data_IF_165206454961
#
_entry.id   IF_165206454961
#
_cell.length_a   1.000
_cell.length_b   1.000
_cell.length_c   1.000
_cell.angle_alpha   90.00
_cell.angle_beta   90.00
_cell.angle_gamma   90.00
#
_symmetry.space_group_name_H-M   'P 1'
#
loop_
_entity.id
_entity.type
_entity.pdbx_description
1 polymer ?
#
# COMPACT_ATOMS: atom_id res chain seq x y z
N UNK A 1 -23.00 -3.00 -8.93
CA UNK A 1 -22.19 -3.18 -8.18
C UNK A 1 -21.03 -3.04 -8.53
N UNK A 2 -19.95 -2.35 -8.07
CA UNK A 2 -18.68 -2.14 -8.46
C UNK A 2 -17.30 -2.94 -7.32
N UNK A 3 -16.51 -3.90 -7.78
CA UNK A 3 -15.28 -4.72 -7.21
C UNK A 3 -14.26 -3.50 -7.50
N UNK A 4 -13.56 -3.20 -6.25
CA UNK A 4 -12.10 -2.03 -6.63
C UNK A 4 -11.57 -2.68 -5.72
N UNK A 5 -10.44 -3.31 -6.85
CA UNK A 5 -8.80 -4.07 -6.32
C UNK A 5 -7.88 -2.95 -6.07
N UNK A 6 -7.25 -3.44 -4.51
CA UNK A 6 -6.02 -2.72 -4.27
C UNK A 6 -5.20 -3.40 -3.77
N UNK A 7 -3.62 -2.63 -3.77
CA UNK A 7 -2.36 -3.42 -3.42
C UNK A 7 -2.06 -2.94 -2.42
N UNK A 8 -0.90 -3.46 -2.05
CA UNK A 8 -0.16 -2.85 -0.59
C UNK A 8 0.26 -1.05 -0.87
N UNK A 9 0.47 -0.42 -1.59
CA UNK A 9 0.42 0.81 -1.79
C UNK A 9 -0.57 1.61 -1.31
N UNK A 10 -1.78 0.92 -1.54
CA UNK A 10 -2.64 1.41 -0.66
C UNK A 10 -2.87 1.52 0.86
N UNK A 11 -2.48 0.71 1.67
CA UNK A 11 -2.65 0.85 2.98
C UNK A 11 -1.38 1.44 3.39
N UNK A 12 -0.19 1.84 2.80
CA UNK A 12 0.48 2.33 2.80
C UNK A 12 0.43 4.43 3.11
N UNK A 13 -0.34 4.03 1.59
CA UNK A 13 -1.46 5.87 1.46
C UNK A 13 -1.85 5.80 3.12
N UNK A 14 -2.79 5.06 3.46
CA UNK A 14 -3.40 5.50 4.40
C UNK A 14 -2.23 5.39 5.91
N UNK A 15 -1.76 4.63 5.94
CA UNK A 15 -0.83 4.22 7.00
C UNK A 15 0.15 5.64 7.20
N UNK A 16 1.05 6.06 6.28
CA UNK A 16 1.41 6.91 6.46
C UNK A 16 1.24 8.38 6.19
N UNK A 17 -0.14 8.53 5.49
CA UNK A 17 -0.92 10.10 5.30
C UNK A 17 0.15 10.61 4.31
N UNK A 18 0.29 10.03 3.24
CA UNK A 18 1.03 9.88 1.86
C UNK A 18 -0.22 11.11 0.90
N UNK A 19 0.86 11.18 -0.34
CA UNK A 19 0.42 12.42 -1.28
C UNK A 19 -1.56 11.66 -1.44
N UNK A 20 -2.19 10.40 -1.43
CA UNK A 20 -3.22 9.71 -2.01
C UNK A 20 -3.94 9.41 -0.19
N UNK A 21 -3.79 10.11 0.22
CA UNK A 21 -4.16 9.62 1.82
C UNK A 21 -5.97 9.97 1.74
N UNK A 22 -6.23 11.21 1.40
CA UNK A 22 -7.54 11.62 1.59
C UNK A 22 -8.61 10.76 0.37
N UNK A 23 -8.03 10.56 -0.58
CA UNK A 23 -8.50 9.89 -1.78
C UNK A 23 -8.60 8.49 -1.36
N UNK A 24 -7.67 7.93 -0.75
CA UNK A 24 -7.86 6.86 -0.56
C UNK A 24 -8.83 6.15 1.01
N UNK A 25 -8.86 7.36 1.71
CA UNK A 25 -9.78 7.33 3.20
C UNK A 25 -11.20 7.65 2.64
N UNK A 26 -11.49 8.31 1.54
CA UNK A 26 -12.84 7.91 1.06
C UNK A 26 -13.64 6.81 0.15
N UNK A 27 -12.30 6.28 -0.23
CA UNK A 27 -12.49 5.30 -0.82
C UNK A 27 -13.08 4.01 0.10
N UNK A 28 -12.19 3.84 1.23
CA UNK A 28 -12.31 3.29 2.40
C UNK A 28 -13.82 3.16 3.04
N UNK A 29 -14.74 4.81 3.43
CA UNK A 29 -15.58 5.35 3.56
C UNK A 29 -16.99 4.26 2.83
N UNK A 30 -16.55 4.65 1.18
CA UNK A 30 -17.60 4.16 0.28
C UNK A 30 -17.51 2.71 0.50
N UNK A 31 -16.28 1.69 0.57
CA UNK A 31 -16.25 0.67 1.45
C UNK A 31 -17.20 0.37 2.52
N UNK A 32 -16.90 0.83 3.40
CA UNK A 32 -17.85 0.98 4.80
C UNK A 32 -18.83 0.76 4.62
N UNK A 33 -19.42 1.96 3.95
CA UNK A 33 -21.05 1.85 3.39
C UNK A 33 -21.65 1.13 2.54
N UNK A 34 -20.91 -0.12 1.91
CA UNK A 34 -21.33 -0.59 0.74
C UNK A 34 -21.61 -0.29 -0.75
N UNK A 35 -21.00 0.61 -0.68
CA UNK A 35 -21.43 1.87 -2.01
C UNK A 35 -20.05 1.21 -2.92
N UNK A 36 -18.95 0.41 -2.72
CA UNK A 36 -18.56 -0.34 -3.61
C UNK A 36 -17.82 -1.47 -2.71
N UNK A 37 -17.32 -2.19 -3.57
CA UNK A 37 -16.91 -3.94 -2.89
C UNK A 37 -15.21 -3.42 -2.89
N UNK A 38 -14.70 -3.19 -1.79
CA UNK A 38 -13.00 -3.14 -2.07
C UNK A 38 -12.59 -4.68 -1.33
N UNK A 39 -11.14 -5.09 -2.31
CA UNK A 39 -10.97 -6.33 -2.00
C UNK A 39 -9.78 -6.09 -2.46
N UNK A 40 -9.19 -6.57 -1.54
CA UNK A 40 -7.13 -6.49 -1.42
C UNK A 40 -6.91 -7.97 -0.96
N UNK A 41 -6.01 -8.58 -2.02
CA UNK A 41 -5.26 -9.84 -1.75
C UNK A 41 -4.48 -9.78 -0.12
N UNK A 42 -4.43 -11.04 0.17
CA UNK A 42 -3.75 -11.54 1.82
C UNK A 42 -2.43 -11.07 1.55
N UNK A 43 -1.91 -11.25 -0.02
CA UNK A 43 -0.53 -10.60 0.45
C UNK A 43 -0.18 -9.28 0.63
N UNK A 44 -1.50 -8.39 0.28
CA UNK A 44 -0.69 -6.75 0.20
C UNK A 44 -0.65 -6.67 2.45
N UNK A 45 -1.54 -7.80 2.71
CA UNK A 45 -1.17 -7.35 4.30
C UNK A 45 0.37 -7.79 5.03
N UNK A 46 0.55 -8.83 3.90
CA UNK A 46 1.54 -9.60 4.64
C UNK A 46 2.96 -8.92 4.16
N UNK A 47 3.01 -8.40 3.09
CA UNK A 47 3.85 -7.58 2.53
C UNK A 47 3.73 -6.33 3.17
N UNK A 48 3.20 -5.47 3.73
CA UNK A 48 3.07 -4.50 4.59
C UNK A 48 3.50 -4.54 5.55
N UNK A 49 3.43 -5.70 6.66
CA UNK A 49 3.88 -5.92 7.71
C UNK A 49 5.29 -6.64 7.73
N UNK A 50 5.58 -7.23 6.60
CA UNK A 50 7.27 -8.16 6.43
C UNK A 50 8.09 -6.66 6.11
N UNK A 51 7.52 -5.58 5.49
CA UNK A 51 7.93 -4.10 4.77
C UNK A 51 8.06 -2.72 6.17
N UNK A 52 7.08 -3.21 7.46
CA UNK A 52 7.23 -2.29 8.15
C UNK A 52 8.40 -2.80 9.16
N UNK A 53 8.36 -4.16 9.57
CA UNK A 53 9.53 -4.61 10.02
C UNK A 53 10.73 -4.58 9.16
N UNK A 54 11.35 -4.33 8.13
CA UNK A 54 12.45 -4.42 7.35
C UNK A 54 12.80 -2.62 7.60
N UNK A 55 11.66 -1.76 7.25
CA UNK A 55 12.03 -0.51 7.80
C UNK A 55 12.21 -0.49 9.26
N UNK A 56 11.36 -1.03 10.00
CA UNK A 56 11.53 -0.65 11.62
C UNK A 56 13.29 -1.33 12.20
N UNK A 57 13.90 -2.53 11.52
CA UNK A 57 15.32 -3.34 11.69
C UNK A 57 16.24 -2.17 10.99
N UNK A 58 15.94 -1.06 9.96
CA UNK A 58 17.25 -0.21 9.15
C UNK A 58 16.78 0.93 10.14
N UNK A 59 15.66 1.42 10.67
CA UNK A 59 15.94 2.41 11.55
C UNK A 59 16.42 2.04 12.74
N UNK A 60 16.35 1.16 13.36
CA UNK A 60 17.15 0.84 14.58
C UNK A 60 18.50 0.67 14.44
N UNK A 61 19.10 0.16 13.69
CA UNK A 61 20.38 0.17 12.91
C UNK A 61 20.71 1.42 12.85
N UNK A 62 20.48 3.01 11.98
CA UNK A 62 20.36 3.85 11.95
C UNK A 62 20.80 4.74 13.03
N UNK A 63 19.78 4.53 14.30
CA UNK A 63 19.83 4.75 15.15
C UNK A 63 20.53 4.61 16.35
N UNK A 64 21.34 3.46 16.16
CA UNK A 64 22.70 2.87 16.97
C UNK A 64 23.68 3.32 16.63
N UNK A 65 23.87 3.89 15.31
CA UNK A 65 24.89 4.07 13.94
C UNK A 65 25.06 5.84 15.45
N UNK A 66 23.82 6.43 15.13
CA UNK A 66 23.47 8.08 15.90
C UNK A 66 24.04 7.92 16.82
N UNK A 67 23.37 7.21 17.85
CA UNK A 67 23.68 7.31 19.38
C UNK A 67 25.21 6.94 19.76
N UNK A 68 25.98 6.35 19.05
CA UNK A 68 27.18 6.02 18.98
C UNK A 68 28.56 7.24 18.60
N UNK A 69 27.63 7.73 17.45
CA UNK A 69 28.28 8.93 17.05
C UNK A 69 28.07 9.98 18.27
N UNK A 70 26.86 10.30 18.55
CA UNK A 70 26.81 11.31 19.33
C UNK A 70 27.44 11.29 21.04
N UNK A 71 27.73 9.89 21.57
CA UNK A 71 28.34 9.44 22.58
C UNK A 71 29.82 10.16 22.07
N UNK A 72 30.61 9.53 20.80
CA UNK A 72 31.67 10.20 20.61
C UNK A 72 32.40 11.52 20.53
N UNK A 73 30.99 12.68 20.27
CA UNK A 73 31.23 13.76 19.81
C UNK A 73 31.06 14.42 21.02
N UNK A 74 29.93 14.05 22.21
CA UNK A 74 29.77 14.17 23.72
C UNK A 74 31.38 14.02 24.69
N UNK A 75 32.23 13.70 23.75
CA UNK A 75 33.54 13.44 24.54
C UNK A 75 34.74 14.09 24.33
N UNK A 76 34.37 15.01 23.51
CA UNK A 76 35.28 15.69 22.49
C UNK A 76 34.73 17.32 23.33
N UNK A 77 35.78 17.64 23.66
CA UNK A 77 35.86 19.24 24.03
C UNK A 77 35.96 20.40 23.34
N UNK A 78 34.90 21.23 23.34
CA UNK A 78 34.53 22.36 22.53
C UNK A 78 33.03 22.13 22.18
N UNK A 79 32.55 23.76 21.73
CA UNK A 79 31.09 23.74 21.94
C UNK A 79 30.63 23.21 20.87
N UNK A 80 30.84 23.28 19.93
CA UNK A 80 30.39 22.63 18.57
C UNK A 80 30.60 21.04 18.37
N UNK A 81 31.30 20.52 18.76
CA UNK A 81 30.85 18.94 19.38
C UNK A 81 29.60 18.62 20.51
N UNK A 82 29.87 19.19 21.44
CA UNK A 82 28.70 19.31 22.14
C UNK A 82 27.00 19.79 21.55
N UNK A 83 27.07 20.95 20.63
CA UNK A 83 25.64 21.18 20.15
C UNK A 83 25.54 19.91 19.59
N UNK A 84 26.32 19.51 17.99
CA UNK A 84 26.32 18.47 16.93
C UNK A 84 25.48 17.31 17.95
N UNK A 85 25.96 17.32 19.55
CA UNK A 85 26.17 15.35 20.18
C UNK A 85 24.40 15.86 20.68
N UNK A 86 24.09 17.05 21.33
CA UNK A 86 23.19 17.02 21.72
C UNK A 86 22.03 17.35 20.05
N UNK A 87 21.72 17.72 18.94
CA UNK A 87 21.30 17.79 18.06
C UNK A 87 20.96 15.93 17.20
N UNK A 88 21.85 15.25 17.78
CA UNK A 88 22.07 13.77 17.32
C UNK A 88 21.03 13.36 18.07
N UNK A 89 21.18 13.66 19.54
CA UNK A 89 20.50 12.62 20.34
C UNK A 89 19.09 13.28 20.21
N UNK A 90 18.79 14.34 20.31
CA UNK A 90 17.05 14.91 19.95
C UNK A 90 16.58 14.15 18.51
N UNK A 91 17.48 13.95 17.91
CA UNK A 91 16.98 13.10 16.06
C UNK A 91 16.33 12.09 16.52
N UNK A 92 17.93 11.73 17.02
CA UNK A 92 17.22 9.95 17.70
C UNK A 92 15.78 9.88 18.64
N UNK A 93 15.34 10.81 19.76
CA UNK A 93 14.51 10.72 20.31
C UNK A 93 13.24 11.06 19.60
N UNK A 94 13.29 11.96 18.43
CA UNK A 94 12.03 11.78 17.31
C UNK A 94 11.63 10.71 16.86
N UNK A 95 12.64 10.40 16.30
CA UNK A 95 12.72 9.05 15.19
C UNK A 95 12.24 8.01 15.93
N UNK A 96 12.43 8.12 17.14
CA UNK A 96 11.67 6.72 18.01
C UNK A 96 10.02 6.90 18.52
N UNK A 97 9.63 7.79 18.60
CA UNK A 97 8.66 8.59 18.62
C UNK A 97 7.42 8.08 17.32
N UNK A 98 8.31 8.95 16.11
CA UNK A 98 7.60 8.57 14.92
C UNK A 98 7.64 7.14 14.74
N UNK A 99 8.34 6.38 14.67
CA UNK A 99 8.02 4.81 14.64
C UNK A 99 7.00 4.24 15.57
N UNK A 100 6.69 4.79 16.86
CA UNK A 100 5.53 3.92 17.78
C UNK A 100 4.59 4.83 16.97
N UNK A 101 4.06 5.76 16.34
CA UNK A 101 2.83 6.46 15.46
C UNK A 101 2.80 5.88 14.48
N UNK A 102 3.83 5.11 13.29
CA UNK A 102 3.85 4.98 12.21
C UNK A 102 3.43 2.91 12.53
N UNK A 103 3.57 2.95 13.43
CA UNK A 103 3.08 1.41 13.94
C UNK A 103 1.59 0.90 14.73
N UNK A 104 1.21 2.17 15.21
CA UNK A 104 -0.19 2.48 15.94
C UNK A 104 -1.19 2.88 14.47
N UNK A 105 -0.77 3.63 13.74
CA UNK A 105 -1.48 4.03 12.23
C UNK A 105 -1.40 3.47 11.31
N UNK A 106 -0.85 1.95 11.06
CA UNK A 106 -0.68 0.86 10.20
C UNK A 106 -1.66 -0.37 11.12
N UNK A 107 -1.91 -0.40 12.50
CA UNK A 107 -2.02 -1.39 12.95
C UNK A 107 -4.01 -0.80 12.75
N UNK A 108 -4.10 0.41 13.14
CA UNK A 108 -5.62 0.97 12.67
C UNK A 108 -6.33 0.97 11.10
N UNK A 109 -5.22 1.09 10.17
CA UNK A 109 -5.55 1.00 9.10
C UNK A 109 -5.71 -0.48 8.76
N UNK A 110 -4.80 -1.30 8.95
CA UNK A 110 -5.36 -3.22 9.06
C UNK A 110 -6.73 -2.83 9.36
N UNK A 111 -7.00 -2.54 10.61
CA UNK A 111 -8.07 -3.08 11.65
C UNK A 111 -9.45 -2.52 10.77
N UNK A 112 -9.18 -1.34 10.20
CA UNK A 112 -10.34 -0.61 9.32
C UNK A 112 -10.71 -1.38 7.96
N UNK A 113 -9.46 -1.92 7.08
CA UNK A 113 -9.78 -3.07 6.20
C UNK A 113 -10.34 -3.72 6.51
N UNK A 114 -9.71 -4.52 7.63
CA UNK A 114 -10.47 -5.79 7.84
C UNK A 114 -11.83 -6.06 8.59
N UNK A 115 -12.32 -4.57 8.54
CA UNK A 115 -14.01 -4.36 8.64
C UNK A 115 -14.30 -4.42 7.70
N UNK A 116 -14.28 -4.00 6.34
CA UNK A 116 -15.09 -3.34 5.34
C UNK A 116 -14.43 -3.92 3.79
N UNK A 117 -13.11 -4.43 4.21
CA UNK A 117 -12.50 -4.71 2.78
C UNK A 117 -12.94 -6.61 2.27
N UNK A 118 -12.94 -6.99 1.15
CA UNK A 118 -13.16 -8.56 1.73
C UNK A 118 -11.62 -8.38 1.00
N UNK A 119 -11.03 -9.57 2.22
CA UNK A 119 -9.90 -9.78 1.21
C UNK A 119 -10.03 -11.19 0.79
N UNK A 120 -8.81 -11.31 -0.47
CA UNK A 120 -8.33 -12.60 -1.00
C UNK A 120 -7.60 -13.60 -0.24
N UNK A 121 -8.23 -14.76 0.09
CA UNK A 121 -6.74 -15.83 0.24
C UNK A 121 -6.75 -17.06 -0.59
N UNK A 122 -5.31 -16.80 -0.84
CA UNK A 122 -4.80 -17.65 -1.54
C UNK A 122 -5.27 -19.11 -1.76
N UNK A 123 -5.09 -19.69 -2.91
CA UNK A 123 -5.46 -21.05 -2.94
C UNK A 123 -4.38 -21.80 -3.51
N UNK A 124 -4.31 -23.10 -3.61
CA UNK A 124 -3.32 -23.85 -4.23
C UNK A 124 -3.31 -23.62 -5.57
N UNK A 125 -3.95 -23.30 -6.15
CA UNK A 125 -4.57 -22.74 -8.04
C UNK A 125 -3.51 -21.72 -7.98
N UNK A 126 -4.02 -20.87 -7.33
CA UNK A 126 -2.85 -19.59 -7.26
C UNK A 126 -1.63 -19.47 -6.65
N UNK A 127 -1.58 -20.23 -6.31
CA UNK A 127 0.18 -20.60 -6.19
C UNK A 127 1.14 -20.96 -7.97
N UNK A 128 0.27 -21.81 -8.49
CA UNK A 128 0.59 -22.02 -9.99
C UNK A 128 0.60 -21.33 -10.41
N UNK A 129 -0.52 -20.52 -10.39
CA UNK A 129 -0.86 -19.75 -11.70
C UNK A 129 0.40 -18.10 -11.13
N UNK A 130 0.98 -18.24 -9.77
CA UNK A 130 1.72 -17.13 -9.60
C UNK A 130 2.87 -17.60 -10.29
N UNK A 131 3.46 -18.30 -10.51
CA UNK A 131 4.61 -18.91 -10.77
C UNK A 131 4.92 -18.67 -12.02
N UNK A 132 3.77 -19.15 -12.88
CA UNK A 132 3.74 -18.47 -14.11
C UNK A 132 4.04 -16.74 -14.56
N UNK A 133 2.88 -16.32 -13.64
CA UNK A 133 3.07 -14.67 -13.66
C UNK A 133 4.65 -13.73 -13.09
N UNK A 134 5.22 -15.31 -11.87
CA UNK A 134 6.44 -14.44 -11.86
C UNK A 134 7.54 -14.73 -12.78
N UNK A 135 7.73 -15.45 -13.73
CA UNK A 135 8.37 -15.78 -14.62
C UNK A 135 8.44 -14.70 -15.49
N UNK A 136 7.31 -13.47 -15.79
CA UNK A 136 7.24 -12.45 -16.40
C UNK A 136 7.92 -11.10 -15.83
N UNK A 137 8.65 -11.76 -14.47
CA UNK A 137 9.54 -10.68 -13.74
C UNK A 137 8.71 -9.34 -12.46
N UNK A 138 7.87 -10.65 -12.13
CA UNK A 138 7.34 -9.80 -11.12
C UNK A 138 7.69 -10.56 -9.93
N UNK A 139 7.38 -9.36 -8.64
CA UNK A 139 7.72 -10.59 -7.42
C UNK A 139 6.80 -11.54 -7.22
N UNK A 140 7.73 -12.52 -6.40
CA UNK A 140 6.11 -13.70 -5.62
C UNK A 140 5.28 -12.45 -4.95
N UNK A 141 4.76 -11.63 -3.96
CA UNK A 141 3.84 -11.45 -3.78
C UNK A 141 3.35 -10.42 -4.46
N UNK A 142 3.42 -9.89 -5.54
CA UNK A 142 2.37 -9.46 -6.55
C UNK A 142 2.12 -10.28 -7.51
N UNK A 143 2.79 -11.30 -7.68
CA UNK A 143 2.49 -12.61 -8.80
C UNK A 143 1.14 -12.96 -8.10
N UNK A 144 1.48 -13.72 -6.99
CA UNK A 144 -0.21 -14.21 -6.08
C UNK A 144 -0.73 -13.48 -5.94
N UNK A 145 -1.09 -12.05 -5.57
CA UNK A 145 -1.72 -10.95 -5.54
C UNK A 145 -2.41 -10.70 -6.67
N UNK A 146 -1.51 -10.82 -7.88
CA UNK A 146 -2.51 -10.71 -9.43
C UNK A 146 -3.16 -12.41 -9.51
N UNK A 147 -2.27 -13.10 -9.38
CA UNK A 147 -3.40 -14.71 -9.59
C UNK A 147 -5.06 -14.74 -8.68
N UNK A 148 -4.89 -14.24 -7.48
CA UNK A 148 -6.09 -14.28 -6.56
C UNK A 148 -6.90 -12.95 -7.45
N UNK A 149 -6.61 -11.93 -7.73
CA UNK A 149 -7.80 -10.43 -8.45
C UNK A 149 -7.73 -11.26 -9.43
N UNK A 150 -7.25 -11.67 -10.69
CA UNK A 150 -7.70 -12.03 -11.67
C UNK A 150 -8.52 -13.46 -11.57
N UNK A 151 -8.44 -14.39 -10.55
CA UNK A 151 -9.51 -15.55 -10.61
C UNK A 151 -10.87 -14.81 -9.80
N UNK A 152 -10.71 -14.24 -8.91
CA UNK A 152 -11.90 -13.08 -8.52
C UNK A 152 -12.43 -12.58 -9.13
N UNK A 153 -11.62 -11.66 -10.09
CA UNK A 153 -12.54 -10.90 -10.79
C UNK A 153 -12.96 -12.02 -11.92
N UNK A 154 -13.05 -13.38 -12.33
CA UNK A 154 -13.86 -13.94 -13.47
C UNK A 154 -14.53 -14.63 -12.80
N UNK A 155 -14.94 -15.08 -11.52
CA UNK A 155 -16.06 -15.58 -11.02
C UNK A 155 -16.51 -14.53 -10.67
N UNK A 156 -16.68 -12.92 -10.74
CA UNK A 156 -17.81 -11.99 -10.60
C UNK A 156 -18.84 -12.01 -11.43
N UNK A 157 -20.39 -11.53 -11.80
CA UNK A 157 -20.77 -11.72 -12.33
C UNK A 157 -20.77 -10.28 -13.83
N UNK A 158 -21.28 -10.28 -15.17
CA UNK A 158 -20.61 -9.54 -15.91
C UNK A 158 -21.19 -8.15 -16.02
N UNK A 159 -22.38 -7.77 -15.46
CA UNK A 159 -22.33 -6.28 -14.87
C UNK A 159 -21.84 -5.48 -14.01
N UNK A 160 -20.93 -6.42 -13.03
CA UNK A 160 -20.19 -5.86 -11.96
C UNK A 160 -18.76 -5.35 -12.92
N UNK A 161 -19.35 -3.58 -12.13
CA UNK A 161 -17.73 -3.00 -12.94
C UNK A 161 -16.22 -3.03 -11.76
N UNK A 162 -15.31 -3.63 -12.29
CA UNK A 162 -14.34 -4.22 -12.22
C UNK A 162 -13.19 -2.83 -12.40
N UNK A 163 -12.29 -2.49 -11.30
CA UNK A 163 -11.72 -2.13 -11.29
C UNK A 163 -10.57 -2.20 -10.23
N UNK A 164 -8.75 -1.82 -10.84
CA UNK A 164 -8.20 -1.98 -10.15
C UNK A 164 -7.14 -0.96 -9.89
N UNK A 165 -6.89 -0.09 -8.64
CA UNK A 165 -6.29 0.90 -8.34
C UNK A 165 -4.72 0.56 -8.24
N UNK A 166 -3.71 0.74 -8.63
CA UNK A 166 -2.57 0.04 -8.53
C UNK A 166 -1.22 1.29 -8.45
N UNK A 167 -1.69 2.04 -7.38
CA UNK A 167 -0.99 3.44 -7.38
C UNK A 167 0.98 3.23 -7.26
N UNK A 168 0.90 2.14 -7.44
CA UNK A 168 2.89 2.10 -8.26
C UNK A 168 2.35 2.07 -9.82
N UNK A 169 2.71 3.34 -10.27
CA UNK A 169 3.01 3.44 -12.02
C UNK A 169 4.25 2.60 -12.31
N UNK A 170 5.27 2.50 -11.69
CA UNK A 170 6.62 1.58 -12.40
C UNK A 170 5.99 0.39 -12.18
N UNK A 171 5.44 -0.58 -11.33
CA UNK A 171 4.63 -1.59 -11.64
C UNK A 171 3.78 -1.53 -12.43
N UNK A 172 2.96 -0.77 -12.96
CA UNK A 172 1.82 -1.19 -13.81
C UNK A 172 2.90 -0.84 -15.63
N UNK A 173 3.94 -0.48 -15.58
CA UNK A 173 4.81 -0.04 -16.83
C UNK A 173 5.47 -1.35 -17.33
N UNK A 174 5.59 -2.26 -16.16
CA UNK A 174 6.32 -3.77 -15.85
C UNK A 174 5.50 -4.16 -16.33
N UNK A 175 4.36 -4.50 -15.64
CA UNK A 175 2.91 -5.07 -16.00
C UNK A 175 2.54 -5.43 -17.45
N UNK A 176 2.65 -4.15 -18.26
CA UNK A 176 1.86 -3.75 -19.16
C UNK A 176 3.34 -4.52 -20.57
N UNK A 177 4.74 -4.37 -20.30
CA UNK A 177 5.74 -4.75 -20.91
C UNK A 177 5.68 -6.17 -20.75
N UNK A 178 5.06 -6.72 -19.42
CA UNK A 178 5.44 -8.27 -19.12
C UNK A 178 4.20 -8.92 -19.82
N UNK A 179 3.04 -8.00 -20.69
CA UNK A 179 1.74 -8.21 -21.16
C UNK A 179 0.50 -9.10 -20.16
N UNK A 180 0.64 -9.13 -18.99
CA UNK A 180 -0.29 -8.91 -17.96
C UNK A 180 -1.31 -7.84 -17.80
N UNK A 181 -1.23 -7.14 -18.86
CA UNK A 181 -2.36 -5.92 -18.60
C UNK A 181 -3.69 -6.51 -19.72
N UNK A 182 -3.30 -7.67 -20.68
CA UNK A 182 -4.24 -8.16 -21.44
C UNK A 182 -5.06 -9.23 -20.98
N UNK A 183 -4.34 -9.78 -19.42
CA UNK A 183 -5.01 -10.84 -18.53
C UNK A 183 -6.14 -9.71 -17.45
N UNK A 184 -5.57 -8.65 -17.51
CA UNK A 184 -6.92 -7.83 -16.87
C UNK A 184 -7.92 -7.78 -18.00
N UNK A 185 -7.33 -7.21 -19.16
CA UNK A 185 -8.64 -6.62 -19.79
C UNK A 185 -9.76 -8.50 -19.95
N UNK A 186 -9.48 -9.29 -20.16
CA UNK A 186 -10.10 -10.55 -20.58
C UNK A 186 -11.03 -10.88 -18.84
N UNK A 187 -10.48 -10.38 -18.40
CA UNK A 187 -10.79 -10.25 -17.08
C UNK A 187 -12.20 -9.26 -16.43
N UNK A 188 -12.00 -8.22 -17.11
CA UNK A 188 -12.71 -7.06 -17.65
C UNK A 188 -12.35 -5.51 -16.88
N UNK A 189 -11.22 -6.09 -15.82
CA UNK A 189 -10.78 -5.04 -14.69
C UNK A 189 -10.14 -4.26 -15.95
N UNK A 190 -10.80 -2.60 -15.10
CA UNK A 190 -9.92 -1.76 -15.95
C UNK A 190 -8.92 -0.88 -14.68
N UNK A 191 -7.80 -0.75 -15.13
CA UNK A 191 -6.75 -0.09 -14.32
C UNK A 191 -6.23 1.37 -13.74
N UNK A 192 -6.51 1.94 -13.02
CA UNK A 192 -5.74 3.21 -12.64
C UNK A 192 -4.86 3.23 -11.69
N UNK A 193 -3.95 4.16 -12.04
CA UNK A 193 -2.22 4.65 -11.05
C UNK A 193 -2.65 5.52 -10.40
N UNK A 194 -4.11 6.21 -10.75
CA UNK A 194 -4.57 7.49 -9.41
C UNK A 194 -5.77 7.90 -9.07
N UNK A 195 -5.99 7.92 -7.81
CA UNK A 195 -6.96 7.58 -7.68
C UNK A 195 -7.91 9.22 -8.64
N UNK A 196 -7.43 10.27 -8.83
CA UNK A 196 -8.07 11.22 -9.58
C UNK A 196 -8.23 10.61 -10.82
N UNK A 197 -7.63 9.47 -11.40
CA UNK A 197 -7.93 8.67 -12.84
C UNK A 197 -9.41 8.12 -12.66
N UNK A 198 -9.25 6.89 -11.37
CA UNK A 198 -10.11 5.96 -11.31
C UNK A 198 -11.64 6.97 -11.22
N UNK A 199 -11.53 8.27 -10.50
CA UNK A 199 -13.02 9.12 -10.04
C UNK A 199 -13.94 9.49 -11.34
N UNK A 200 -13.45 9.72 -12.60
CA UNK A 200 -14.35 9.68 -13.42
C UNK A 200 -15.09 8.18 -14.18
N UNK A 201 -14.48 7.43 -13.93
CA UNK A 201 -15.09 5.69 -14.20
C UNK A 201 -16.11 5.79 -12.92
N UNK A 202 -15.82 6.44 -11.95
CA UNK A 202 -16.46 5.68 -10.31
C UNK A 202 -17.67 6.62 -10.97
N UNK A 203 -18.09 7.79 -11.81
CA UNK A 203 -18.96 8.83 -11.47
C UNK A 203 -19.59 7.95 -12.79
N UNK A 204 -19.37 7.83 -13.55
CA UNK A 204 -20.15 6.75 -14.82
C UNK A 204 -20.73 5.66 -14.35
N UNK A 205 -20.64 5.67 -12.78
CA UNK A 205 -21.03 4.20 -12.28
C UNK A 205 -22.24 4.74 -11.07
N UNK A 206 -22.17 6.04 -10.82
CA UNK A 206 -23.34 6.69 -10.21
C UNK A 206 -22.53 6.96 -8.70
N UNK A 207 -20.83 6.72 -8.80
CA UNK A 207 -20.53 6.95 -6.87
C UNK A 207 -19.36 8.18 -7.44
N UNK A 208 -19.30 9.13 -6.73
CA UNK A 208 -18.77 10.22 -6.15
C UNK A 208 -17.14 9.74 -5.26
N UNK A 209 -15.88 10.70 -5.76
CA UNK A 209 -15.01 10.83 -4.94
C UNK A 209 -14.66 11.92 -5.43
N UNK A 210 -15.08 12.83 -4.26
CA UNK A 210 -15.06 13.75 -3.34
C UNK A 210 -13.74 14.45 -3.29
N UNK A 211 -12.44 15.21 -4.56
CA UNK A 211 -11.57 15.45 -3.59
C UNK A 211 -11.95 16.63 -2.61
N UNK A 212 -12.04 16.53 -1.51
CA UNK A 212 -12.17 17.68 -0.28
C UNK A 212 -10.69 18.53 -0.90
N UNK A 213 -10.74 19.70 -0.97
CA UNK A 213 -9.96 20.52 -1.33
C UNK A 213 -9.05 20.89 -0.23
N UNK A 214 -7.56 20.77 -0.22
CA UNK A 214 -6.85 20.98 0.90
C UNK A 214 -7.05 22.45 1.06
N UNK A 215 -7.66 22.67 2.59
CA UNK A 215 -8.02 23.67 3.28
C UNK A 215 -6.51 24.28 3.64
#
# INVERSE_FOLDING_TARGET
MIRLYAEAPFIWQLALRQEFFEPCQELLQLASAGTIELALPLTALVETLHTARLRSTKRNDLNNSWRDEARQLARTDGIAYQDAARALTEAVLKTAEMASDERKDLNNVITQIGACAKILLPTIGHFADAYLIEAKGLTPYDALALAGIIEDARNLDVSTGRALLALDRKAVEMRKTAGITEDFKNVGIKVFVTPSELAPWLATKGVSLVPRSAN
#
